data_IF_826833708812
#
_entry.id   IF_826833708812
#
_cell.length_a   1.000
_cell.length_b   1.000
_cell.length_c   1.000
_cell.angle_alpha   90.00
_cell.angle_beta   90.00
_cell.angle_gamma   90.00
#
_symmetry.space_group_name_H-M   'P 1'
#
loop_
_entity.id
_entity.type
_entity.pdbx_description
1 polymer ?
#
# COMPACT_ATOMS: atom_id res chain seq x y z
N UNK A 1 47.54 13.39 10.24
CA UNK A 1 48.13 14.41 9.65
C UNK A 1 46.38 14.22 8.63
N UNK A 2 45.07 14.52 9.05
CA UNK A 2 44.96 15.75 10.38
C UNK A 2 44.81 17.13 9.51
N UNK A 3 43.70 17.74 9.89
CA UNK A 3 41.98 18.10 10.37
C UNK A 3 42.07 19.98 10.46
N UNK A 4 41.17 19.81 10.41
CA UNK A 4 40.29 21.25 11.26
C UNK A 4 41.47 22.36 10.51
N UNK A 5 40.82 23.85 10.40
CA UNK A 5 39.64 24.61 11.13
C UNK A 5 39.59 25.63 10.23
N UNK A 6 37.98 26.55 10.30
CA UNK A 6 37.03 26.72 10.88
C UNK A 6 35.88 27.33 10.20
N UNK A 7 34.04 27.34 11.03
CA UNK A 7 33.52 28.24 10.41
C UNK A 7 33.64 29.89 10.60
N UNK A 8 33.14 30.66 9.76
CA UNK A 8 32.91 32.03 10.34
C UNK A 8 31.16 32.38 10.00
N UNK A 9 30.46 32.79 10.55
CA UNK A 9 28.61 33.54 10.15
C UNK A 9 28.75 34.52 11.14
N UNK A 10 28.28 35.56 9.69
CA UNK A 10 27.45 36.89 10.44
C UNK A 10 26.50 37.06 9.51
N UNK A 11 25.79 37.65 9.83
CA UNK A 11 24.36 38.21 9.02
C UNK A 11 23.82 39.81 9.28
N UNK A 12 22.57 39.97 8.07
CA UNK A 12 22.06 40.96 8.29
C UNK A 12 23.08 42.31 7.33
N UNK A 13 22.28 43.31 6.53
CA UNK A 13 20.49 44.39 6.86
C UNK A 13 19.96 44.42 5.65
N UNK A 14 18.97 44.59 5.33
CA UNK A 14 18.12 45.11 4.52
C UNK A 14 18.12 46.50 4.07
N UNK A 15 17.88 47.39 3.16
CA UNK A 15 17.12 48.60 2.66
C UNK A 15 16.42 48.49 1.61
N UNK A 16 15.37 48.82 1.53
CA UNK A 16 14.15 49.06 0.04
C UNK A 16 13.53 50.06 -0.30
N UNK A 17 14.43 51.02 -1.04
CA UNK A 17 14.18 51.92 -1.51
C UNK A 17 14.09 52.53 -3.31
N UNK A 18 12.93 51.71 -4.18
CA UNK A 18 12.87 52.42 -5.53
C UNK A 18 11.51 51.62 -6.66
N UNK A 19 10.49 50.89 -5.52
CA UNK A 19 9.15 50.82 -6.11
C UNK A 19 7.82 51.52 -5.92
N UNK A 20 7.80 53.09 -6.06
CA UNK A 20 6.37 53.20 -5.72
C UNK A 20 5.76 53.72 -6.07
N UNK A 21 5.11 53.15 -7.77
CA UNK A 21 4.27 53.33 -8.95
C UNK A 21 3.68 51.81 -8.78
N UNK A 22 4.27 51.01 -9.61
CA UNK A 22 4.06 49.29 -9.40
C UNK A 22 3.08 48.71 -8.68
N UNK A 23 3.33 49.36 -7.26
CA UNK A 23 2.55 48.04 -6.27
C UNK A 23 1.26 48.03 -6.60
N UNK A 24 0.60 49.24 -6.86
CA UNK A 24 -1.54 49.02 -6.80
C UNK A 24 -1.67 48.40 -8.27
N UNK A 25 -0.79 48.04 -8.86
CA UNK A 25 -1.57 47.44 -10.53
C UNK A 25 -0.81 46.15 -10.03
N UNK A 26 0.04 45.46 -9.16
CA UNK A 26 0.40 44.27 -8.90
C UNK A 26 -0.86 43.83 -7.38
N UNK A 27 -1.27 44.93 -6.71
CA UNK A 27 -2.20 44.71 -5.57
C UNK A 27 -3.61 44.11 -6.17
N UNK A 28 -4.21 45.29 -6.85
CA UNK A 28 -5.33 44.35 -7.83
C UNK A 28 -5.29 43.76 -8.94
N UNK A 29 -4.36 43.03 -9.18
CA UNK A 29 -4.04 41.73 -9.97
C UNK A 29 -4.02 40.46 -9.05
N UNK A 30 -3.24 40.82 -7.74
CA UNK A 30 -3.26 39.99 -6.81
C UNK A 30 -4.72 39.82 -5.97
N UNK A 31 -5.01 40.93 -5.62
CA UNK A 31 -6.76 40.88 -5.59
C UNK A 31 -7.41 40.15 -6.46
N UNK A 32 -7.68 40.56 -7.83
CA UNK A 32 -8.13 39.48 -8.55
C UNK A 32 -8.03 37.97 -8.46
N UNK A 33 -6.24 37.51 -8.57
CA UNK A 33 -6.35 36.33 -8.66
C UNK A 33 -6.52 35.84 -6.91
N UNK A 34 -6.10 36.47 -5.90
CA UNK A 34 -6.58 35.93 -4.58
C UNK A 34 -8.12 35.36 -4.51
N UNK A 35 -8.93 36.34 -5.13
CA UNK A 35 -10.73 36.16 -5.43
C UNK A 35 -11.61 35.21 -6.41
N UNK A 36 -10.19 35.00 -7.64
CA UNK A 36 -10.33 33.82 -8.56
C UNK A 36 -9.98 32.42 -7.65
N UNK A 37 -8.98 32.31 -6.85
CA UNK A 37 -8.16 31.66 -6.02
C UNK A 37 -9.58 31.39 -4.69
N UNK A 38 -10.04 32.42 -4.25
CA UNK A 38 -11.43 31.98 -3.32
C UNK A 38 -12.28 31.73 -3.86
N UNK A 39 -12.33 31.46 -5.16
CA UNK A 39 -13.39 31.01 -5.72
C UNK A 39 -13.56 29.57 -5.92
N UNK A 40 -11.97 29.11 -6.53
CA UNK A 40 -11.75 27.98 -7.18
C UNK A 40 -11.75 27.30 -5.59
N UNK A 41 -11.16 27.47 -4.62
CA UNK A 41 -10.81 26.81 -3.25
C UNK A 41 -12.41 26.87 -2.61
N UNK A 42 -13.17 27.83 -2.87
CA UNK A 42 -14.57 27.71 -2.39
C UNK A 42 -14.64 26.12 -3.41
N UNK A 43 -14.80 26.01 -4.39
CA UNK A 43 -15.56 25.12 -5.32
C UNK A 43 -14.96 23.89 -4.70
N UNK A 44 -13.60 24.02 -4.72
CA UNK A 44 -12.78 22.69 -4.21
C UNK A 44 -12.85 22.28 -2.97
N UNK A 45 -13.03 23.12 -1.92
CA UNK A 45 -13.95 22.86 -0.83
C UNK A 45 -14.70 22.62 -0.73
N UNK A 46 -15.94 22.65 -1.50
CA UNK A 46 -16.52 22.39 -1.64
C UNK A 46 -16.95 21.17 -2.18
N UNK A 47 -16.46 20.88 -3.34
CA UNK A 47 -16.36 19.31 -3.95
C UNK A 47 -15.41 18.40 -2.88
N UNK A 48 -14.80 18.73 -1.85
CA UNK A 48 -14.14 17.67 -0.63
C UNK A 48 -15.02 17.80 0.61
N UNK A 49 -15.43 18.87 0.96
CA UNK A 49 -16.44 19.22 1.95
C UNK A 49 -17.54 17.78 1.45
N UNK A 50 -18.00 18.06 0.78
CA UNK A 50 -18.90 17.17 0.03
C UNK A 50 -18.62 15.43 -0.38
N UNK A 51 -17.66 15.36 -0.27
CA UNK A 51 -16.68 13.60 -0.22
C UNK A 51 -16.11 13.47 1.46
N UNK A 52 -16.53 14.26 1.84
CA UNK A 52 -16.34 14.11 3.57
C UNK A 52 -17.70 12.96 4.25
N UNK A 53 -17.29 11.39 3.48
CA UNK A 53 -18.21 10.32 4.48
C UNK A 53 -17.72 10.10 5.32
N UNK A 54 -18.46 10.24 6.64
CA UNK A 54 -17.83 9.77 7.97
C UNK A 54 -17.35 8.71 7.97
N UNK A 55 -16.59 7.40 8.30
CA UNK A 55 -15.90 6.45 8.22
C UNK A 55 -16.52 5.41 7.64
N UNK A 56 -16.08 4.82 6.14
CA UNK A 56 -16.82 3.89 6.16
C UNK A 56 -16.32 2.17 6.70
N UNK A 57 -17.26 1.88 7.12
CA UNK A 57 -17.13 0.77 7.78
C UNK A 57 -18.07 -0.67 7.15
N UNK A 58 -16.66 -1.28 5.78
CA UNK A 58 -17.08 -2.56 5.71
C UNK A 58 -16.92 -3.78 6.37
N UNK A 59 -18.19 -4.29 6.35
CA UNK A 59 -17.77 -5.63 7.15
C UNK A 59 -18.04 -6.73 5.76
N UNK A 60 -16.53 -7.62 5.75
CA UNK A 60 -15.93 -8.78 4.82
C UNK A 60 -16.28 -9.79 5.22
N UNK A 61 -17.05 -10.82 5.27
CA UNK A 61 -17.52 -11.43 5.83
C UNK A 61 -16.67 -13.21 4.53
N UNK A 62 -15.95 -14.13 5.25
CA UNK A 62 -15.67 -15.18 4.22
C UNK A 62 -16.13 -16.56 4.74
N UNK A 63 -16.40 -17.39 4.16
CA UNK A 63 -16.87 -18.50 4.41
C UNK A 63 -16.32 -19.96 3.45
N UNK A 64 -15.46 -20.78 4.25
CA UNK A 64 -14.96 -21.78 3.08
C UNK A 64 -15.87 -22.99 3.70
N UNK A 65 -16.39 -23.76 2.71
CA UNK A 65 -16.79 -25.17 2.42
C UNK A 65 -16.01 -26.26 2.08
N UNK A 66 -15.34 -25.77 1.10
CA UNK A 66 -14.18 -26.54 0.74
C UNK A 66 -12.65 -26.20 0.90
N UNK A 67 -11.42 -26.55 0.26
CA UNK A 67 -10.34 -26.37 0.41
C UNK A 67 -9.96 -25.40 -0.90
N UNK A 68 -9.54 -24.57 -0.50
CA UNK A 68 -8.90 -23.17 -1.75
C UNK A 68 -8.10 -22.33 -1.11
N UNK A 69 -8.03 -21.47 -1.63
CA UNK A 69 -6.95 -19.94 -2.10
C UNK A 69 -7.76 -18.95 -1.99
N UNK A 70 -8.03 -18.28 -1.76
CA UNK A 70 -8.89 -16.59 -1.84
C UNK A 70 -8.09 -15.96 -1.74
N UNK A 71 -7.65 -14.83 -2.59
CA UNK A 71 -7.05 -13.62 -2.23
C UNK A 71 -8.27 -12.32 -2.62
N UNK A 72 -8.30 -11.83 -1.82
CA UNK A 72 -9.52 -10.08 -1.92
C UNK A 72 -8.38 -8.90 -2.10
N UNK A 73 -7.70 -8.61 -3.25
CA UNK A 73 -6.70 -7.29 -2.89
C UNK A 73 -7.47 -5.48 -3.26
N UNK A 74 -7.20 -5.08 -2.84
CA UNK A 74 -7.55 -3.36 -2.98
C UNK A 74 -6.45 -2.17 -2.34
N UNK A 75 -6.77 -1.04 -3.14
CA UNK A 75 -6.28 -0.11 -2.25
C UNK A 75 -6.74 0.35 -1.25
N UNK A 76 -5.95 0.27 0.33
CA UNK A 76 -6.60 1.11 0.96
C UNK A 76 -5.52 1.77 2.06
N UNK A 77 -6.06 2.86 2.42
CA UNK A 77 -4.78 4.23 2.70
C UNK A 77 -3.05 3.75 2.06
N UNK A 78 -3.21 4.37 0.54
CA UNK A 78 -2.60 4.07 -0.18
C UNK A 78 -1.66 2.92 -0.27
N UNK A 79 -1.70 2.15 0.84
CA UNK A 79 -1.31 0.76 0.24
C UNK A 79 -1.82 -0.94 -0.13
N UNK A 80 -1.99 -1.84 -0.61
CA UNK A 80 -2.23 -2.66 -1.34
C UNK A 80 -2.58 -3.62 0.01
N UNK A 81 -3.74 -3.48 0.13
CA UNK A 81 -4.36 -4.70 1.39
C UNK A 81 -4.84 -5.55 0.70
N UNK A 82 -4.02 -7.13 0.58
CA UNK A 82 -4.27 -8.07 0.47
C UNK A 82 -4.76 -9.54 1.34
N UNK A 83 -6.28 -9.51 1.11
CA UNK A 83 -6.51 -10.66 2.54
C UNK A 83 -6.40 -12.14 2.01
N UNK A 84 -5.55 -12.77 1.87
CA UNK A 84 -4.97 -13.88 1.73
C UNK A 84 -5.50 -15.16 2.61
N UNK A 85 -6.49 -15.88 2.38
CA UNK A 85 -7.28 -17.04 3.04
C UNK A 85 -6.34 -18.56 2.25
N UNK A 86 -5.37 -18.85 3.00
CA UNK A 86 -4.66 -20.18 2.08
C UNK A 86 -4.88 -21.26 2.96
N UNK A 87 -6.11 -21.98 2.75
CA UNK A 87 -6.46 -23.36 3.77
C UNK A 87 -6.84 -24.65 2.92
N UNK A 88 -6.56 -25.82 3.72
CA UNK A 88 -7.50 -26.99 3.24
C UNK A 88 -8.26 -27.08 4.27
N UNK A 89 -8.45 -26.09 5.12
CA UNK A 89 -9.43 -26.33 6.55
C UNK A 89 -10.89 -26.41 5.54
N UNK A 90 -11.74 -26.91 6.37
CA UNK A 90 -13.41 -26.93 5.53
C UNK A 90 -14.01 -26.21 6.90
N UNK A 91 -14.84 -25.39 6.68
CA UNK A 91 -16.25 -24.83 7.76
C UNK A 91 -15.16 -23.94 8.30
N UNK A 92 -14.25 -23.12 7.76
CA UNK A 92 -13.60 -21.69 8.33
C UNK A 92 -14.96 -20.52 7.87
N UNK A 93 -15.08 -19.99 9.04
CA UNK A 93 -15.52 -18.89 8.69
C UNK A 93 -14.66 -17.60 9.61
N UNK A 94 -14.33 -16.66 8.86
CA UNK A 94 -14.08 -15.43 8.95
C UNK A 94 -14.81 -14.28 8.74
N UNK A 95 -14.44 -12.79 9.84
CA UNK A 95 -14.94 -11.62 9.55
C UNK A 95 -13.90 -10.51 9.61
N UNK A 96 -13.98 -9.64 8.68
CA UNK A 96 -12.97 -8.93 8.95
C UNK A 96 -13.98 -7.16 8.27
N UNK A 97 -13.83 -6.17 9.36
CA UNK A 97 -14.00 -4.96 9.22
C UNK A 97 -12.69 -4.36 8.98
N UNK A 98 -13.04 -3.14 7.58
CA UNK A 98 -12.47 -2.40 7.24
C UNK A 98 -13.07 -1.05 6.93
N UNK A 99 -11.96 0.05 7.72
CA UNK A 99 -12.48 1.50 7.50
C UNK A 99 -12.03 1.52 6.04
N UNK A 100 -12.57 2.64 5.23
CA UNK A 100 -12.45 2.94 4.09
C UNK A 100 -12.82 4.57 4.09
N UNK A 101 -12.66 5.25 3.34
CA UNK A 101 -12.67 6.81 3.06
C UNK A 101 -12.91 7.47 2.14
N UNK A 102 -13.17 6.36 0.94
CA UNK A 102 -13.46 6.66 -0.73
C UNK A 102 -14.44 5.49 -0.64
N UNK A 103 -15.19 5.51 -2.01
CA UNK A 103 -15.58 4.48 -2.58
C UNK A 103 -14.52 3.39 -3.14
N UNK A 104 -14.39 2.59 -2.98
CA UNK A 104 -13.35 1.12 -3.27
C UNK A 104 -13.50 0.24 -4.08
N UNK A 105 -13.02 -0.31 -5.16
CA UNK A 105 -13.19 -1.63 -5.67
C UNK A 105 -12.45 -2.35 -5.08
N UNK A 106 -13.04 -3.42 -4.87
CA UNK A 106 -12.21 -4.99 -4.38
C UNK A 106 -12.28 -6.02 -5.61
N UNK A 107 -10.82 -6.71 -5.55
CA UNK A 107 -10.73 -7.53 -6.58
C UNK A 107 -10.73 -8.74 -5.88
N UNK A 108 -11.26 -9.90 -6.18
CA UNK A 108 -11.33 -11.05 -5.81
C UNK A 108 -10.29 -12.13 -6.86
N UNK A 109 -9.55 -13.11 -6.54
CA UNK A 109 -9.16 -14.02 -7.15
C UNK A 109 -9.53 -15.25 -6.82
N UNK A 110 -9.76 -16.37 -8.05
CA UNK A 110 -9.89 -17.53 -8.10
C UNK A 110 -9.50 -18.13 -9.21
N UNK A 111 -8.71 -19.74 -8.46
CA UNK A 111 -8.18 -20.29 -9.80
C UNK A 111 -9.49 -21.05 -10.33
N UNK A 112 -10.10 -20.85 -11.55
CA UNK A 112 -10.93 -22.31 -11.63
C UNK A 112 -10.54 -22.74 -12.77
N UNK A 113 -10.63 -24.37 -12.99
CA UNK A 113 -10.13 -25.30 -13.87
C UNK A 113 -8.78 -24.51 -14.42
N UNK A 114 -7.51 -24.72 -13.61
CA UNK A 114 -6.51 -23.92 -14.12
C UNK A 114 -6.64 -22.40 -14.79
N UNK A 115 -7.53 -22.04 -14.00
CA UNK A 115 -7.47 -20.10 -15.06
C UNK A 115 -8.15 -19.27 -13.96
N UNK A 116 -7.13 -18.34 -13.77
CA UNK A 116 -7.51 -17.12 -12.86
C UNK A 116 -8.42 -16.54 -13.69
N UNK A 117 -9.62 -16.62 -12.22
CA UNK A 117 -11.05 -15.50 -12.45
C UNK A 117 -10.51 -14.49 -11.51
N UNK A 118 -11.28 -12.91 -12.22
CA UNK A 118 -11.39 -11.89 -11.04
C UNK A 118 -12.15 -11.30 -11.82
N UNK A 119 -12.96 -11.19 -10.14
CA UNK A 119 -14.27 -10.74 -9.75
C UNK A 119 -14.67 -9.54 -9.02
N UNK A 120 -14.79 -8.36 -9.00
CA UNK A 120 -15.06 -7.11 -9.14
C UNK A 120 -16.00 -6.53 -8.16
N UNK A 121 -15.77 -5.96 -7.10
CA UNK A 121 -16.68 -5.50 -6.10
C UNK A 121 -16.40 -4.23 -5.57
N UNK A 122 -17.63 -2.88 -6.12
CA UNK A 122 -17.72 -2.05 -5.87
C UNK A 122 -18.35 -1.24 -4.17
N UNK A 123 -17.54 -0.53 -3.76
CA UNK A 123 -18.40 -0.30 -2.33
C UNK A 123 -18.32 1.27 -2.29
N UNK A 124 -19.62 1.65 -1.77
CA UNK A 124 -20.41 2.68 -2.00
C UNK A 124 -20.55 3.87 -1.02
N UNK A 125 -20.97 2.44 0.33
CA UNK A 125 -21.75 3.26 1.37
C UNK A 125 -21.49 2.96 2.55
N UNK A 126 -21.19 3.36 3.88
CA UNK A 126 -21.05 2.68 5.05
C UNK A 126 -21.69 1.78 5.78
N UNK A 127 -21.31 0.70 6.08
CA UNK A 127 -22.05 -0.52 6.46
C UNK A 127 -22.27 -1.68 4.85
N UNK A 128 -22.00 -1.07 3.98
CA UNK A 128 -21.61 -2.33 3.04
C UNK A 128 -21.09 -3.92 3.41
N UNK A 129 -21.92 -4.53 3.39
CA UNK A 129 -21.24 -6.19 3.41
C UNK A 129 -20.91 -6.80 2.12
N UNK A 130 -19.76 -7.51 2.40
CA UNK A 130 -19.40 -8.22 1.10
C UNK A 130 -19.30 -9.48 1.94
N UNK A 131 -20.25 -10.74 1.81
CA UNK A 131 -19.84 -12.05 2.41
C UNK A 131 -19.97 -13.05 0.56
N UNK A 132 -18.55 -13.50 1.34
CA UNK A 132 -18.27 -14.88 0.15
C UNK A 132 -18.14 -16.10 -0.10
N UNK A 133 -18.65 -17.02 -0.43
CA UNK A 133 -19.10 -18.48 0.38
C UNK A 133 -17.68 -19.52 -0.74
N UNK A 134 -17.18 -20.03 -0.48
CA UNK A 134 -16.18 -21.05 -0.94
C UNK A 134 -16.54 -22.59 -0.98
N UNK A 135 -17.10 -22.68 -2.32
CA UNK A 135 -17.76 -24.27 -2.11
C UNK A 135 -17.00 -24.98 -3.35
N UNK A 136 -17.41 -26.42 -3.47
CA UNK A 136 -16.63 -26.87 -4.57
C UNK A 136 -16.71 -26.78 -5.63
N UNK A 137 -17.97 -25.94 -6.05
CA UNK A 137 -18.55 -25.93 -7.52
C UNK A 137 -18.03 -24.27 -7.81
N UNK A 138 -17.59 -23.66 -6.77
CA UNK A 138 -17.51 -22.06 -7.01
C UNK A 138 -17.73 -21.60 -5.97
N UNK A 139 -17.61 -20.01 -6.13
CA UNK A 139 -17.91 -18.91 -5.54
C UNK A 139 -19.11 -18.25 -4.91
N UNK A 140 -19.96 -18.18 -4.27
CA UNK A 140 -21.15 -17.57 -4.35
C UNK A 140 -20.92 -16.27 -3.19
N UNK A 141 -21.37 -15.37 -4.17
CA UNK A 141 -21.22 -13.71 -3.52
C UNK A 141 -22.44 -13.82 -2.79
N UNK A 142 -23.08 -13.27 -1.37
CA UNK A 142 -23.69 -12.38 -1.15
C UNK A 142 -23.61 -11.54 -0.09
N UNK A 143 -24.25 -10.14 -1.26
CA UNK A 143 -24.60 -8.83 -0.54
C UNK A 143 -25.33 -7.82 -1.41
N UNK A 144 -25.23 -6.71 -1.74
CA UNK A 144 -26.07 -5.42 -2.48
C UNK A 144 -25.79 -5.77 -4.11
N UNK A 145 -26.64 -6.21 -4.68
CA UNK A 145 -26.53 -6.27 -6.41
C UNK A 145 -25.63 -5.26 -6.99
N UNK A 146 -25.75 -3.79 -6.49
CA UNK A 146 -25.10 -2.92 -7.07
C UNK A 146 -23.51 -3.21 -6.90
N UNK A 147 -23.29 -4.21 -5.74
CA UNK A 147 -21.46 -3.76 -5.40
C UNK A 147 -20.96 -4.99 -6.53
N UNK A 148 -21.99 -6.22 -7.16
CA UNK A 148 -21.33 -6.48 -8.23
C UNK A 148 -21.33 -5.87 -9.89
N UNK A 149 -21.53 -5.10 -10.03
CA UNK A 149 -21.97 -4.72 -11.20
C UNK A 149 -21.11 -4.32 -12.79
N UNK A 150 -19.92 -4.32 -11.68
CA UNK A 150 -18.64 -4.71 -12.91
C UNK A 150 -17.80 -6.02 -12.93
N UNK A 151 -19.10 -6.82 -12.51
CA UNK A 151 -18.86 -8.11 -12.92
C UNK A 151 -19.28 -8.18 -14.59
N UNK A 152 -20.77 -7.71 -14.68
CA UNK A 152 -21.62 -7.88 -15.68
C UNK A 152 -20.87 -6.99 -17.07
N UNK A 153 -20.26 -6.15 -16.81
CA UNK A 153 -19.77 -5.03 -17.47
C UNK A 153 -18.11 -5.11 -18.14
N UNK A 154 -17.26 -5.99 -17.22
CA UNK A 154 -15.95 -6.41 -17.32
C UNK A 154 -15.96 -8.31 -16.93
N UNK A 155 -16.02 -8.56 -17.85
CA UNK A 155 -15.77 -10.09 -17.92
C UNK A 155 -14.57 -10.95 -18.11
N UNK A 156 -13.76 -9.82 -17.64
CA UNK A 156 -11.95 -10.05 -18.24
C UNK A 156 -11.29 -9.89 -16.94
N UNK A 157 -10.01 -11.26 -17.42
CA UNK A 157 -9.45 -11.21 -16.63
C UNK A 157 -8.09 -11.30 -16.77
N UNK A 158 -7.78 -11.02 -18.14
CA UNK A 158 -5.94 -10.35 -18.21
C UNK A 158 -5.41 -8.97 -17.99
N UNK A 159 -6.32 -8.31 -17.08
CA UNK A 159 -6.16 -6.69 -17.03
C UNK A 159 -4.44 -6.43 -16.26
N UNK A 160 -4.29 -7.43 -15.71
CA UNK A 160 -2.31 -7.61 -15.04
C UNK A 160 -2.21 -7.68 -16.70
N UNK A 161 -2.20 -8.91 -17.06
CA UNK A 161 -0.93 -9.00 -18.15
C UNK A 161 -0.95 -8.44 -19.34
N UNK A 162 0.37 -8.08 -19.85
CA UNK A 162 1.14 -6.92 -20.96
C UNK A 162 0.59 -7.90 -21.81
N UNK A 163 0.01 -7.15 -23.19
CA UNK A 163 -0.90 -7.49 -24.44
C UNK A 163 -0.16 -7.14 -25.50
N UNK A 164 -0.21 -8.50 -25.93
CA UNK A 164 0.60 -8.65 -27.61
C UNK A 164 -0.12 -8.48 -28.66
N UNK A 165 -0.54 -7.45 -29.38
CA UNK A 165 -1.72 -7.83 -29.95
C UNK A 165 -0.89 -7.60 -31.39
N UNK A 166 -1.30 -8.58 -32.26
CA UNK A 166 -0.98 -9.00 -33.81
C UNK A 166 -1.44 -7.56 -34.31
N UNK A 167 -2.47 -6.87 -34.15
CA UNK A 167 -3.10 -5.74 -34.59
C UNK A 167 -3.59 -4.52 -33.63
N UNK A 168 -2.25 -3.76 -33.40
CA UNK A 168 -2.71 -2.74 -32.15
C UNK A 168 -3.79 -1.60 -32.93
N UNK A 169 -4.10 -1.06 -34.13
CA UNK A 169 -5.06 -0.44 -34.00
C UNK A 169 -6.67 -1.43 -33.80
N UNK A 170 -6.72 -1.89 -34.69
CA UNK A 170 -7.80 -3.11 -34.63
C UNK A 170 -8.20 -3.37 -32.37
N UNK A 171 -7.07 -3.09 -32.56
CA UNK A 171 -6.94 -3.47 -30.47
C UNK A 171 -7.22 -2.06 -30.02
N UNK A 172 -6.72 -0.96 -29.93
CA UNK A 172 -7.53 -0.02 -29.59
C UNK A 172 -9.06 0.56 -29.76
N UNK A 173 -8.98 0.40 -31.08
CA UNK A 173 -10.78 0.30 -31.82
C UNK A 173 -11.81 -0.48 -30.89
N UNK A 174 -11.12 -1.89 -30.75
CA UNK A 174 -11.89 -2.50 -30.07
C UNK A 174 -12.54 -2.45 -27.97
N UNK A 175 -11.32 -1.62 -28.15
CA UNK A 175 -10.92 -1.52 -26.33
C UNK A 175 -12.04 -0.14 -26.39
N UNK A 176 -12.17 1.12 -27.32
CA UNK A 176 -12.54 2.10 -27.62
C UNK A 176 -14.69 1.62 -27.57
N UNK A 177 -14.59 1.12 -28.03
CA UNK A 177 -15.91 0.51 -28.78
C UNK A 177 -16.94 -0.71 -27.27
N UNK A 178 -15.59 -1.13 -26.83
CA UNK A 178 -16.20 -2.10 -25.56
C UNK A 178 -16.21 -1.32 -24.36
N UNK A 179 -15.69 0.27 -24.33
CA UNK A 179 -15.99 1.15 -22.97
C UNK A 179 -16.67 1.63 -23.10
N UNK A 180 -17.33 2.39 -24.81
CA UNK A 180 -18.26 3.17 -25.37
C UNK A 180 -19.76 2.22 -25.38
N UNK A 181 -19.73 1.31 -25.40
CA UNK A 181 -20.98 0.24 -24.92
C UNK A 181 -20.85 0.17 -23.37
N UNK A 182 -20.15 -0.36 -22.24
CA UNK A 182 -20.23 -0.43 -21.50
C UNK A 182 -20.92 1.11 -20.50
N UNK A 183 -20.27 2.10 -21.20
CA UNK A 183 -20.89 3.61 -21.13
C UNK A 183 -22.65 3.58 -21.41
N UNK A 184 -22.37 3.46 -22.24
CA UNK A 184 -24.14 3.43 -22.64
C UNK A 184 -24.61 2.35 -21.78
N UNK A 185 -24.69 1.17 -21.76
CA UNK A 185 -25.57 0.16 -20.95
C UNK A 185 -25.76 0.76 -19.06
N UNK A 186 -24.48 1.32 -18.43
CA UNK A 186 -24.74 1.89 -17.28
C UNK A 186 -25.19 3.33 -17.29
N UNK A 187 -25.33 3.94 -18.35
CA UNK A 187 -26.38 5.13 -18.96
C UNK A 187 -27.70 4.56 -18.96
N UNK A 188 -28.47 3.73 -19.76
CA UNK A 188 -29.22 3.01 -19.25
C UNK A 188 -30.05 2.97 -18.04
N UNK A 189 -29.39 2.20 -17.41
CA UNK A 189 -29.79 1.61 -16.39
C UNK A 189 -29.41 3.18 -15.25
N UNK A 190 -28.75 3.68 -15.32
CA UNK A 190 -28.95 5.14 -14.84
C UNK A 190 -29.71 5.91 -13.17
N UNK A 191 -30.78 4.97 -13.75
CA UNK A 191 -31.81 5.38 -12.85
C UNK A 191 -32.08 4.49 -11.08
N UNK A 192 -31.42 3.51 -11.51
CA UNK A 192 -31.10 2.65 -10.56
C UNK A 192 -29.61 2.77 -10.02
N UNK A 193 -29.22 3.55 -9.83
CA UNK A 193 -28.24 4.64 -9.23
C UNK A 193 -28.23 6.16 -8.81
N UNK A 194 -27.54 6.05 -7.39
CA UNK A 194 -27.40 7.83 -7.30
C UNK A 194 -26.28 8.47 -8.21
N UNK A 195 -26.34 9.88 -8.50
CA UNK A 195 -25.32 10.45 -9.12
C UNK A 195 -24.03 9.68 -8.92
N UNK A 196 -23.31 10.02 -7.09
CA UNK A 196 -22.53 9.77 -6.57
C UNK A 196 -21.99 7.92 -6.92
N UNK A 197 -22.79 7.25 -7.32
CA UNK A 197 -22.27 5.76 -7.55
C UNK A 197 -22.64 5.57 -9.22
N UNK A 198 -23.45 6.34 -10.02
CA UNK A 198 -22.92 6.50 -11.37
C UNK A 198 -21.47 7.03 -11.35
N UNK A 199 -21.46 8.13 -10.87
CA UNK A 199 -19.85 8.36 -11.73
C UNK A 199 -18.63 7.85 -11.15
N UNK A 200 -19.13 7.15 -9.93
CA UNK A 200 -18.11 6.11 -9.18
C UNK A 200 -17.80 4.88 -9.68
N UNK A 201 -18.83 4.38 -10.91
CA UNK A 201 -18.84 3.32 -12.05
C UNK A 201 -18.27 3.74 -12.75
N UNK A 202 -18.31 4.83 -13.96
CA UNK A 202 -17.79 5.85 -14.97
C UNK A 202 -16.67 5.98 -14.58
N UNK A 203 -16.00 6.40 -13.57
CA UNK A 203 -14.59 6.63 -12.97
C UNK A 203 -13.65 5.43 -13.02
N UNK A 204 -14.42 4.50 -12.69
CA UNK A 204 -13.70 2.93 -12.87
C UNK A 204 -13.71 2.46 -14.34
N UNK A 205 -14.59 2.47 -15.10
CA UNK A 205 -14.42 2.08 -16.38
C UNK A 205 -13.83 3.22 -17.09
N UNK A 206 -13.36 3.91 -17.00
CA UNK A 206 -12.44 5.01 -17.57
C UNK A 206 -10.82 4.30 -17.33
N UNK A 207 -10.56 4.64 -15.60
CA UNK A 207 -9.53 4.37 -15.41
C UNK A 207 -9.09 2.38 -15.71
N UNK A 208 -9.92 1.62 -16.15
CA UNK A 208 -10.08 0.23 -16.65
C UNK A 208 -9.35 0.43 -18.17
N UNK A 209 -10.41 1.44 -18.78
CA UNK A 209 -9.85 1.49 -20.00
C UNK A 209 -8.48 1.79 -20.49
N UNK A 210 -8.23 3.10 -19.69
CA UNK A 210 -6.80 3.68 -20.06
C UNK A 210 -6.05 2.56 -19.54
N UNK A 211 -6.12 1.77 -18.31
CA UNK A 211 -5.17 0.83 -17.96
C UNK A 211 -5.10 -0.29 -19.10
N UNK A 212 -5.81 -0.78 -19.60
CA UNK A 212 -5.94 -1.77 -20.82
C UNK A 212 -5.36 -1.40 -22.04
N UNK A 213 -5.68 -0.27 -22.28
CA UNK A 213 -4.95 0.80 -23.68
C UNK A 213 -3.40 0.60 -23.38
N UNK A 214 -2.82 1.03 -22.21
CA UNK A 214 -1.27 1.49 -21.95
C UNK A 214 -0.93 -0.01 -21.25
N UNK A 215 -1.62 -1.04 -21.43
CA UNK A 215 -0.98 -2.30 -20.62
C UNK A 215 -0.31 -2.91 -22.09
N UNK A 216 0.31 -2.36 -22.85
CA UNK A 216 0.34 -3.36 -24.13
C UNK A 216 2.20 -3.28 -23.92
N UNK A 217 2.75 -4.14 -25.15
CA UNK A 217 3.93 -4.33 -24.92
C UNK A 217 4.52 -3.17 -26.19
N UNK A 218 4.87 -1.88 -25.34
CA UNK A 218 5.47 -1.24 -26.39
C UNK A 218 6.68 -1.24 -27.39
N UNK A 219 7.52 -2.39 -26.84
CA UNK A 219 8.44 -2.83 -28.00
C UNK A 219 8.23 -3.44 -29.30
N UNK A 220 6.77 -3.88 -29.29
CA UNK A 220 6.41 -4.31 -30.69
C UNK A 220 5.91 -3.11 -31.49
N UNK A 221 5.38 -1.80 -30.87
CA UNK A 221 4.63 -0.57 -31.76
C UNK A 221 5.75 0.14 -32.24
N UNK A 222 5.31 -0.15 -33.56
CA UNK A 222 6.39 0.48 -34.37
C UNK A 222 5.36 1.17 -35.75
N UNK A 223 4.67 1.21 -35.39
CA UNK A 223 3.56 2.08 -36.00
C UNK A 223 3.35 3.59 -35.68
N UNK A 224 3.82 4.13 -36.41
CA UNK A 224 3.58 6.45 -36.06
C UNK A 224 1.87 6.21 -35.23
N UNK A 225 1.30 5.42 -36.43
CA UNK A 225 -0.20 6.19 -36.40
C UNK A 225 -1.10 5.49 -35.21
N UNK A 226 -0.33 4.48 -34.50
CA UNK A 226 -0.42 3.85 -33.29
C UNK A 226 -0.14 4.94 -31.90
N UNK A 227 1.29 5.62 -32.11
CA UNK A 227 1.50 6.26 -31.30
C UNK A 227 0.89 7.50 -31.65
N UNK A 228 0.62 8.01 -32.18
CA UNK A 228 -0.19 9.10 -32.08
C UNK A 228 -1.37 9.34 -31.76
N UNK A 229 -2.28 8.43 -31.88
CA UNK A 229 -3.53 7.93 -31.15
C UNK A 229 -3.32 7.63 -29.79
N UNK A 230 -1.82 6.75 -29.21
CA UNK A 230 -1.61 6.66 -27.90
C UNK A 230 -1.37 7.97 -26.97
N UNK A 231 -1.09 8.88 -28.21
CA UNK A 231 -0.32 10.50 -27.82
C UNK A 231 -1.81 11.25 -26.72
N UNK A 232 -3.21 10.99 -27.68
CA UNK A 232 -4.02 11.35 -27.59
C UNK A 232 -4.52 11.57 -26.15
N UNK A 233 -4.74 9.97 -26.23
CA UNK A 233 -5.01 9.63 -25.18
C UNK A 233 -4.36 9.66 -23.56
N UNK A 234 -2.75 9.65 -23.63
CA UNK A 234 -2.06 9.98 -22.68
C UNK A 234 -2.25 11.70 -22.34
N UNK A 235 -2.27 12.44 -23.23
CA UNK A 235 -2.49 13.80 -22.81
C UNK A 235 -4.14 13.80 -22.02
N UNK A 236 -5.48 13.14 -23.04
CA UNK A 236 -6.64 13.02 -22.05
C UNK A 236 -6.23 12.68 -20.49
N UNK A 237 -5.92 11.57 -20.94
CA UNK A 237 -5.45 11.17 -19.16
C UNK A 237 -4.75 12.00 -18.44
N UNK A 238 -3.83 12.57 -18.69
CA UNK A 238 -3.06 13.64 -17.64
C UNK A 238 -3.78 14.94 -17.38
N UNK A 239 -4.86 14.81 -18.58
CA UNK A 239 -5.78 16.53 -18.12
C UNK A 239 -6.74 16.22 -17.32
N UNK A 240 -7.20 14.84 -17.11
CA UNK A 240 -8.14 14.38 -16.21
C UNK A 240 -7.79 13.46 -14.88
N UNK A 241 -6.35 13.39 -14.55
CA UNK A 241 -5.43 12.05 -13.98
C UNK A 241 -5.71 12.58 -12.33
N UNK A 242 -6.37 13.31 -11.68
CA UNK A 242 -6.72 13.64 -10.35
C UNK A 242 -8.31 12.91 -10.69
N UNK A 243 -8.92 11.78 -11.55
CA UNK A 243 -9.80 11.32 -11.27
C UNK A 243 -8.95 9.76 -9.94
N UNK A 244 -8.28 9.48 -10.72
CA UNK A 244 -7.23 8.69 -9.29
C UNK A 244 -7.48 8.44 -7.80
N UNK A 245 -7.60 9.95 -7.81
CA UNK A 245 -8.16 10.32 -6.44
C UNK A 245 -9.72 10.05 -6.03
N UNK A 246 -10.40 9.75 -6.88
CA UNK A 246 -11.94 10.04 -6.28
C UNK A 246 -12.35 8.40 -6.41
N UNK A 247 -12.00 7.45 -6.42
CA UNK A 247 -11.81 6.11 -5.50
C UNK A 247 -10.53 5.60 -5.24
N UNK A 248 -10.59 4.23 -5.08
CA UNK A 248 -9.69 3.07 -4.51
C UNK A 248 -10.23 1.90 -5.33
N UNK A 249 -8.76 1.92 -6.05
CA UNK A 249 -8.99 0.72 -6.87
C UNK A 249 -7.40 -0.08 -7.13
N UNK A 250 -7.53 -1.21 -7.09
CA UNK A 250 -5.67 -1.70 -7.34
C UNK A 250 -4.77 -0.95 -9.05
N UNK A 251 -6.32 -0.63 -10.43
CA UNK A 251 -5.69 -0.18 -11.21
C UNK A 251 -5.41 1.16 -10.86
N UNK A 252 -5.59 1.84 -10.05
CA UNK A 252 -5.18 3.39 -10.21
C UNK A 252 -3.12 3.18 -10.12
N UNK A 253 -2.44 2.34 -9.37
CA UNK A 253 -1.14 2.01 -9.44
C UNK A 253 -0.84 1.36 -10.73
N UNK A 254 -1.59 0.06 -11.13
CA UNK A 254 -1.36 -0.24 -12.47
C UNK A 254 -1.21 0.93 -14.01
N UNK A 255 -1.91 1.84 -13.52
CA UNK A 255 -2.13 2.42 -14.62
C UNK A 255 -0.64 3.88 -14.52
N UNK A 256 -0.42 4.18 -13.33
CA UNK A 256 1.15 4.59 -13.22
C UNK A 256 1.84 4.16 -13.70
N UNK A 257 1.79 2.99 -12.99
CA UNK A 257 3.14 2.44 -13.91
C UNK A 257 3.07 1.83 -15.60
N UNK A 258 1.89 2.20 -16.25
CA UNK A 258 1.80 1.82 -17.95
C UNK A 258 1.79 3.10 -18.13
N UNK A 259 1.60 4.31 -17.74
CA UNK A 259 1.42 5.86 -18.36
C UNK A 259 3.66 5.86 -17.82
N UNK A 260 3.94 5.40 -16.96
CA UNK A 260 5.58 5.77 -17.17
C UNK A 260 6.14 4.52 -18.27
N UNK A 261 5.76 3.55 -18.10
CA UNK A 261 6.43 2.47 -19.81
C UNK A 261 5.91 3.06 -20.46
N UNK A 262 4.87 4.11 -21.06
CA UNK A 262 4.45 4.68 -22.27
C UNK A 262 5.73 5.76 -22.41
N UNK A 263 5.44 6.67 -21.06
CA UNK A 263 6.87 7.87 -21.05
C UNK A 263 8.44 7.17 -21.50
N UNK A 264 8.38 5.94 -20.62
CA UNK A 264 9.76 5.66 -20.90
C UNK A 264 10.16 4.91 -22.63
N UNK A 265 9.32 4.19 -23.36
CA UNK A 265 8.88 3.96 -24.42
C UNK A 265 9.53 5.25 -25.21
N UNK A 266 8.35 6.69 -25.26
CA UNK A 266 8.32 7.91 -25.89
C UNK A 266 10.22 8.05 -25.78
N UNK A 267 10.35 8.52 -24.79
CA UNK A 267 11.92 8.71 -24.15
C UNK A 267 12.82 8.05 -24.44
N UNK A 268 12.65 6.52 -24.75
CA UNK A 268 13.88 5.53 -24.75
C UNK A 268 14.93 5.00 -23.94
N UNK A 269 14.22 5.86 -22.84
CA UNK A 269 15.11 5.85 -21.51
C UNK A 269 14.22 4.42 -20.98
N UNK A 270 15.05 3.52 -20.96
CA UNK A 270 14.74 2.27 -19.99
C UNK A 270 14.47 2.31 -18.42
N UNK A 271 15.46 3.40 -17.48
CA UNK A 271 14.88 3.56 -16.49
C UNK A 271 13.87 4.20 -15.52
N UNK A 272 13.13 3.18 -15.14
CA UNK A 272 11.79 3.69 -14.76
C UNK A 272 11.35 4.72 -14.08
N UNK A 273 12.58 4.83 -13.35
CA UNK A 273 12.42 6.43 -11.77
C UNK A 273 12.87 7.17 -12.54
N UNK A 274 13.96 7.41 -13.64
CA UNK A 274 14.13 8.68 -14.34
C UNK A 274 13.18 9.11 -15.31
N UNK A 275 12.11 7.99 -15.07
CA UNK A 275 11.05 8.95 -16.00
C UNK A 275 9.57 9.39 -15.19
N UNK A 276 10.14 9.42 -13.70
CA UNK A 276 8.67 10.24 -12.99
C UNK A 276 8.79 11.75 -13.29
N UNK A 277 9.83 12.30 -13.67
CA UNK A 277 10.26 13.91 -13.57
C UNK A 277 8.96 14.37 -14.87
N UNK A 278 8.52 13.26 -15.70
CA UNK A 278 7.59 13.57 -17.09
C UNK A 278 6.23 13.40 -16.83
N UNK A 279 5.93 12.62 -15.58
CA UNK A 279 4.26 12.78 -15.26
C UNK A 279 3.90 13.63 -15.07
N UNK A 280 2.48 14.46 -15.16
CA UNK A 280 2.04 15.58 -15.01
C UNK A 280 2.14 15.70 -13.38
N UNK A 281 2.21 16.69 -12.97
CA UNK A 281 2.59 17.29 -11.65
C UNK A 281 1.41 17.48 -10.63
N UNK A 282 -0.01 17.50 -11.19
CA UNK A 282 -1.01 16.89 -10.42
C UNK A 282 -1.35 15.14 -9.85
N UNK A 283 -0.20 14.25 -10.51
CA UNK A 283 -0.07 13.13 -9.45
C UNK A 283 0.94 13.23 -8.62
N UNK A 284 2.02 14.40 -8.12
CA UNK A 284 2.28 14.70 -7.16
C UNK A 284 1.14 14.95 -5.82
N UNK A 285 0.01 15.47 -6.50
CA UNK A 285 -0.96 15.30 -5.27
C UNK A 285 -1.91 14.17 -4.91
N UNK A 286 -1.74 13.32 -5.63
CA UNK A 286 -2.40 11.85 -5.57
C UNK A 286 -2.16 10.81 -4.06
N UNK A 287 -2.85 10.20 -3.61
CA UNK A 287 -2.64 8.99 -2.75
C UNK A 287 -2.64 7.59 -3.85
N UNK A 288 -2.80 7.72 -5.41
CA UNK A 288 -2.02 6.53 -6.20
C UNK A 288 -1.07 7.20 -6.34
N UNK A 289 -0.25 7.79 -6.70
CA UNK A 289 1.06 8.31 -6.60
C UNK A 289 1.83 7.88 -5.16
N UNK A 290 1.39 8.46 -4.43
CA UNK A 290 1.93 7.96 -3.40
C UNK A 290 2.17 6.43 -3.12
N UNK A 291 1.04 5.68 -3.17
CA UNK A 291 0.63 4.46 -2.93
C UNK A 291 1.40 3.39 -4.41
N UNK A 292 1.37 3.93 -5.27
CA UNK A 292 2.20 3.13 -5.90
C UNK A 292 3.98 3.34 -5.68
N UNK A 293 4.40 4.50 -5.44
CA UNK A 293 5.68 4.42 -5.00
C UNK A 293 6.16 3.82 -3.97
N UNK A 294 5.95 3.65 -3.27
CA UNK A 294 5.87 3.13 -1.69
C UNK A 294 5.97 1.53 -1.59
N UNK A 295 4.66 1.08 -2.65
CA UNK A 295 5.15 -0.28 -3.05
C UNK A 295 5.52 -1.04 -3.85
N UNK A 296 6.29 0.30 -4.99
CA UNK A 296 7.34 -0.02 -5.59
C UNK A 296 8.84 0.24 -5.03
N UNK A 297 8.70 0.59 -4.01
CA UNK A 297 9.83 1.09 -3.12
C UNK A 297 9.98 -0.59 -2.14
N UNK A 298 8.71 -0.79 -1.57
CA UNK A 298 8.80 -1.87 -0.75
C UNK A 298 8.69 -3.72 -1.46
N UNK A 299 8.95 -3.32 -2.92
CA UNK A 299 8.77 -4.71 -3.81
C UNK A 299 10.05 -4.92 -4.07
N UNK A 300 10.59 -4.00 -4.85
CA UNK A 300 11.66 -4.09 -5.74
C UNK A 300 13.10 -4.01 -5.17
N UNK A 301 13.44 -5.01 -5.25
CA UNK A 301 15.32 -5.61 -4.76
C UNK A 301 16.05 -4.57 -4.99
N UNK A 302 16.17 -4.36 -6.32
CA UNK A 302 17.52 -4.12 -7.04
C UNK A 302 17.53 -2.48 -7.13
N UNK A 303 16.38 -1.75 -6.47
CA UNK A 303 16.43 -0.33 -6.15
C UNK A 303 18.29 0.05 -5.48
N UNK A 304 18.51 1.25 -6.25
CA UNK A 304 19.39 1.70 -5.23
C UNK A 304 18.86 2.90 -4.34
N UNK A 305 20.21 2.82 -3.90
CA UNK A 305 19.75 4.35 -2.91
C UNK A 305 19.32 5.65 -3.46
N UNK A 306 19.95 5.78 -4.56
CA UNK A 306 19.56 7.11 -5.40
C UNK A 306 18.12 7.11 -5.77
N UNK A 307 17.48 5.55 -6.35
CA UNK A 307 16.26 5.73 -6.90
C UNK A 307 15.09 5.98 -5.65
N UNK A 308 15.62 5.20 -5.01
CA UNK A 308 14.43 5.46 -3.46
C UNK A 308 14.63 7.17 -3.11
N UNK A 309 15.86 7.65 -3.17
CA UNK A 309 15.61 9.34 -2.82
C UNK A 309 15.37 9.96 -3.73
N UNK A 310 15.37 9.81 -5.50
CA UNK A 310 14.42 10.09 -6.33
C UNK A 310 12.98 9.82 -5.89
N UNK A 311 12.26 8.80 -5.60
CA UNK A 311 10.97 8.60 -5.80
C UNK A 311 10.29 9.21 -4.55
N UNK A 312 11.56 9.34 -3.40
CA UNK A 312 10.23 10.22 -2.18
C UNK A 312 10.67 11.75 -2.61
N UNK A 313 10.84 12.28 -3.43
CA UNK A 313 10.51 13.68 -4.54
C UNK A 313 9.17 13.73 -4.68
N UNK A 314 8.69 12.60 -5.14
CA UNK A 314 7.83 12.68 -6.10
C UNK A 314 6.80 11.63 -5.02
N UNK A 315 6.82 11.68 -3.30
CA UNK A 315 5.38 11.30 -3.01
C UNK A 315 5.59 12.40 -1.46
N UNK A 316 4.26 12.30 -1.11
CA UNK A 316 3.51 13.97 -0.04
C UNK A 316 4.41 13.38 0.89
N UNK A 317 4.87 14.22 1.46
CA UNK A 317 5.10 14.46 2.88
C UNK A 317 4.04 13.55 3.69
N UNK A 318 2.83 13.49 3.91
CA UNK A 318 2.29 13.71 4.66
C UNK A 318 2.13 11.50 4.80
N UNK A 319 2.72 11.27 3.54
CA UNK A 319 2.46 9.92 3.59
C UNK A 319 3.56 9.54 3.92
N UNK A 320 5.03 9.55 3.10
CA UNK A 320 6.18 9.69 3.63
C UNK A 320 6.16 9.51 5.47
N UNK A 321 5.40 10.54 5.71
CA UNK A 321 4.90 10.64 7.42
C UNK A 321 4.39 9.51 7.61
N UNK A 322 3.14 9.05 7.70
CA UNK A 322 2.56 7.78 7.86
C UNK A 322 3.48 6.66 7.56
N UNK A 323 4.04 6.56 6.47
CA UNK A 323 5.19 5.29 6.07
C UNK A 323 6.33 4.97 7.39
N UNK A 324 6.63 6.36 8.15
CA UNK A 324 8.10 6.03 8.82
C UNK A 324 7.35 6.44 10.34
N UNK A 325 6.00 7.21 10.38
CA UNK A 325 5.93 7.24 11.85
C UNK A 325 4.58 6.54 12.23
N UNK A 326 4.64 5.07 12.14
CA UNK A 326 3.21 4.22 12.35
C UNK A 326 3.80 4.13 14.04
N UNK A 327 4.35 3.63 14.37
CA UNK A 327 5.33 4.05 15.25
C UNK A 327 6.04 4.52 15.95
N UNK A 328 7.09 5.06 14.87
CA UNK A 328 8.54 5.41 15.75
C UNK A 328 8.26 6.85 16.30
N UNK A 329 9.09 6.52 17.36
CA UNK A 329 8.99 7.76 18.61
C UNK A 329 8.38 7.83 19.87
N UNK A 330 7.12 6.44 19.41
CA UNK A 330 6.02 6.38 20.44
C UNK A 330 6.46 5.36 21.42
N UNK A 331 6.44 5.95 22.60
CA UNK A 331 6.38 4.72 23.74
C UNK A 331 5.25 3.57 23.72
N UNK A 332 5.12 2.73 24.09
CA UNK A 332 4.32 1.82 24.22
C UNK A 332 3.31 1.81 25.10
N UNK A 333 2.01 1.86 25.39
CA UNK A 333 0.88 2.54 26.46
C UNK A 333 0.85 1.50 27.17
N UNK A 334 0.74 1.98 28.63
CA UNK A 334 0.64 0.86 29.73
C UNK A 334 -0.75 -0.31 29.65
N UNK A 335 -1.68 -0.07 28.23
CA UNK A 335 -2.23 -1.84 28.31
C UNK A 335 -1.57 -2.60 27.33
N UNK A 336 -0.37 -2.25 26.61
CA UNK A 336 0.57 -3.00 25.96
C UNK A 336 1.39 -3.56 26.47
N UNK A 337 2.14 -2.80 27.47
CA UNK A 337 3.07 -3.42 28.40
C UNK A 337 2.61 -4.25 29.66
N UNK A 338 1.27 -3.60 30.09
CA UNK A 338 0.52 -4.55 31.25
C UNK A 338 0.13 -5.84 29.99
N UNK A 339 0.02 -6.19 28.99
CA UNK A 339 -0.74 -6.91 28.37
C UNK A 339 0.66 -8.90 28.32
N UNK A 340 -0.33 -9.57 28.94
CA UNK A 340 0.76 -10.95 29.57
C UNK A 340 0.20 -11.77 27.51
N UNK A 341 1.86 -12.62 27.85
CA UNK A 341 2.86 -13.19 26.65
C UNK A 341 2.79 -14.39 27.32
N UNK A 342 2.80 -15.72 26.62
CA UNK A 342 3.11 -16.84 27.45
C UNK A 342 5.05 -17.22 27.22
N UNK A 343 6.15 -17.67 27.93
CA UNK A 343 7.29 -17.82 28.04
C UNK A 343 7.07 -19.38 27.51
N UNK A 344 8.44 -19.97 27.22
CA UNK A 344 8.87 -21.60 26.70
C UNK A 344 8.27 -22.68 27.69
N UNK A 345 7.83 -21.78 28.89
CA UNK A 345 7.91 -22.88 29.98
C UNK A 345 5.96 -22.70 30.01
N UNK A 346 5.28 -21.96 29.68
CA UNK A 346 3.88 -21.64 29.31
C UNK A 346 3.15 -20.95 30.75
N UNK A 347 4.30 -20.29 31.18
CA UNK A 347 4.08 -19.44 32.51
C UNK A 347 3.62 -17.72 32.10
N UNK A 348 2.65 -17.20 32.16
CA UNK A 348 2.18 -15.78 31.76
C UNK A 348 3.23 -14.88 32.08
N UNK A 349 3.65 -13.79 31.23
CA UNK A 349 4.24 -12.48 31.43
C UNK A 349 4.22 -11.61 30.84
N UNK A 350 4.40 -10.19 31.82
CA UNK A 350 3.91 -9.24 30.96
C UNK A 350 5.06 -8.67 29.80
N UNK A 351 4.61 -8.19 28.81
CA UNK A 351 5.03 -7.88 27.54
C UNK A 351 6.33 -6.70 27.79
N UNK A 352 5.78 -5.85 29.18
CA UNK A 352 7.08 -5.12 29.59
C UNK A 352 8.60 -5.82 30.37
N UNK A 353 8.08 -6.50 31.08
CA UNK A 353 9.11 -7.74 31.81
C UNK A 353 9.96 -8.42 30.13
N UNK A 354 9.22 -8.38 29.12
CA UNK A 354 10.03 -8.83 28.18
C UNK A 354 10.68 -8.28 27.30
N UNK A 355 10.39 -6.99 27.38
CA UNK A 355 10.60 -5.29 26.90
C UNK A 355 12.13 -4.57 27.83
N UNK A 356 11.88 -5.39 28.83
CA UNK A 356 12.91 -4.83 29.82
C UNK A 356 14.57 -5.35 29.30
N UNK A 357 15.42 -3.99 30.10
CA UNK A 357 16.65 -4.63 29.14
C UNK A 357 17.69 -3.94 30.67
N UNK A 358 18.86 -4.57 31.12
CA UNK A 358 19.60 -3.81 31.69
C UNK A 358 20.91 -3.42 30.66
N UNK A 359 21.41 -2.24 30.87
CA UNK A 359 22.63 -1.51 30.30
C UNK A 359 22.57 -0.72 28.92
N UNK A 360 21.05 -0.40 28.84
CA UNK A 360 20.63 0.61 27.50
C UNK A 360 20.39 0.12 26.63
N UNK A 361 20.49 -1.61 26.52
CA UNK A 361 20.32 -2.17 25.00
C UNK A 361 19.23 -2.03 23.97
N UNK A 362 19.36 -1.94 22.75
CA UNK A 362 18.34 -2.05 21.87
C UNK A 362 17.47 -3.27 22.27
N UNK A 363 16.25 -3.66 21.25
CA UNK A 363 15.53 -4.62 21.69
C UNK A 363 14.92 -5.48 20.41
N UNK A 364 15.65 -6.25 19.57
CA UNK A 364 14.98 -6.32 18.34
C UNK A 364 13.89 -7.73 18.86
N UNK A 365 13.18 -7.94 17.94
CA UNK A 365 11.90 -8.60 18.14
C UNK A 365 11.54 -9.28 16.41
N UNK A 366 11.76 -10.84 16.36
CA UNK A 366 11.43 -11.34 15.46
C UNK A 366 10.06 -11.86 15.73
N UNK A 367 9.12 -11.76 14.82
CA UNK A 367 7.64 -12.18 14.61
C UNK A 367 7.45 -13.49 13.43
N UNK A 368 7.41 -14.90 13.91
CA UNK A 368 7.23 -15.47 13.30
C UNK A 368 6.31 -16.80 13.41
N UNK A 369 6.06 -17.77 13.20
CA UNK A 369 5.33 -19.03 13.42
C UNK A 369 6.04 -20.30 12.72
N UNK A 370 5.47 -21.31 13.24
CA UNK A 370 6.42 -22.96 13.03
C UNK A 370 5.50 -23.15 11.55
N UNK A 371 4.49 -22.89 10.90
CA UNK A 371 4.36 -23.16 9.91
C UNK A 371 4.86 -21.67 8.94
N UNK A 372 5.38 -20.61 9.01
CA UNK A 372 5.88 -19.74 8.03
C UNK A 372 7.20 -20.12 7.84
N UNK A 373 7.53 -21.01 6.55
CA UNK A 373 8.57 -21.24 6.12
C UNK A 373 9.33 -20.30 5.10
N UNK A 374 8.79 -18.57 4.85
CA UNK A 374 10.34 -17.52 5.12
C UNK A 374 10.64 -17.28 6.61
N UNK A 375 9.97 -17.35 7.68
CA UNK A 375 10.48 -17.20 8.90
C UNK A 375 11.56 -17.96 9.64
N UNK A 376 11.19 -19.43 8.92
CA UNK A 376 12.38 -20.31 9.48
C UNK A 376 13.24 -20.23 8.80
N UNK A 377 13.22 -19.60 7.42
CA UNK A 377 14.79 -19.66 6.43
C UNK A 377 15.70 -18.37 7.36
N UNK A 378 14.88 -17.65 8.44
CA UNK A 378 15.65 -16.47 9.15
C UNK A 378 16.82 -16.86 10.18
N UNK A 379 16.27 -18.31 10.35
CA UNK A 379 16.43 -18.29 11.63
C UNK A 379 18.44 -18.94 11.34
N UNK A 380 18.89 -19.01 10.79
CA UNK A 380 20.51 -19.14 10.86
C UNK A 380 20.61 -17.57 11.17
N UNK A 381 20.20 -16.24 9.87
CA UNK A 381 20.54 -15.43 10.33
C UNK A 381 20.68 -14.40 11.36
N UNK A 382 19.47 -14.70 12.25
CA UNK A 382 18.59 -14.27 13.53
C UNK A 382 20.41 -14.70 14.26
N UNK A 383 20.54 -16.02 14.07
CA UNK A 383 21.66 -16.71 15.41
C UNK A 383 22.78 -16.22 14.97
N UNK A 384 23.36 -15.53 13.63
CA UNK A 384 24.36 -14.52 13.41
C UNK A 384 24.75 -13.76 13.76
N UNK A 385 23.21 -12.55 13.61
CA UNK A 385 22.98 -11.34 14.08
C UNK A 385 23.07 -11.15 15.89
N UNK A 386 22.59 -12.26 16.68
CA UNK A 386 22.01 -12.74 18.30
C UNK A 386 23.63 -12.88 18.78
N UNK A 387 24.78 -13.86 17.83
CA UNK A 387 26.00 -13.80 17.81
C UNK A 387 26.91 -12.23 17.95
N UNK A 388 26.26 -11.74 17.02
CA UNK A 388 27.08 -10.75 16.36
C UNK A 388 26.80 -9.46 17.63
N UNK A 389 25.60 -9.03 17.71
CA UNK A 389 25.39 -7.99 18.43
C UNK A 389 24.41 -8.17 20.00
N UNK A 390 25.18 -9.30 20.68
CA UNK A 390 24.60 -9.47 21.74
C UNK A 390 24.93 -8.23 22.88
N UNK A 391 25.82 -8.18 22.80
CA UNK A 391 26.69 -6.85 23.94
C UNK A 391 25.68 -5.79 23.64
N UNK A 392 25.27 -5.31 22.64
CA UNK A 392 24.76 -3.91 22.50
C UNK A 392 23.06 -4.51 22.03
N UNK A 393 22.12 -5.49 21.95
CA UNK A 393 21.07 -5.96 21.64
C UNK A 393 20.33 -7.30 22.45
N UNK A 394 19.30 -7.21 22.62
CA UNK A 394 18.31 -8.31 23.29
C UNK A 394 17.59 -8.26 22.38
N UNK A 395 17.91 -10.10 21.85
CA UNK A 395 17.10 -10.37 21.13
C UNK A 395 15.87 -11.37 21.41
N UNK A 396 14.74 -11.27 20.88
CA UNK A 396 13.47 -11.62 21.58
C UNK A 396 13.01 -12.57 20.34
N UNK A 397 12.25 -13.63 20.10
CA UNK A 397 11.25 -14.03 19.42
C UNK A 397 9.73 -14.23 19.77
N UNK A 398 8.81 -13.79 19.15
CA UNK A 398 7.18 -13.87 19.55
C UNK A 398 7.33 -14.96 18.65
N UNK A 399 6.48 -15.91 18.87
CA UNK A 399 5.90 -16.53 17.77
C UNK A 399 3.94 -16.58 18.15
N UNK A 400 3.64 -16.32 16.57
CA UNK A 400 2.00 -16.16 16.33
C UNK A 400 1.19 -17.53 16.22
N UNK A 401 2.21 -18.70 16.80
CA UNK A 401 1.20 -19.81 16.52
C UNK A 401 -0.27 -19.89 17.33
N UNK A 402 -1.18 -20.22 17.02
CA UNK A 402 -2.14 -20.54 17.68
C UNK A 402 -2.33 -22.11 18.49
N UNK A 403 -1.68 -22.72 18.22
CA UNK A 403 -1.39 -24.03 18.37
C UNK A 403 0.20 -23.92 19.38
N UNK A 404 -0.30 -23.68 20.75
CA UNK A 404 1.10 -23.89 21.88
C UNK A 404 1.90 -25.47 21.45
N UNK A 405 1.37 -26.58 21.45
CA UNK A 405 1.78 -27.65 21.17
C UNK A 405 3.08 -27.78 20.46
N UNK A 406 2.35 -27.62 19.19
CA UNK A 406 3.03 -27.63 17.74
C UNK A 406 4.67 -26.55 18.49
N UNK A 407 4.33 -25.57 18.69
CA UNK A 407 5.43 -24.44 18.69
C UNK A 407 6.51 -24.77 20.07
N UNK A 408 6.05 -25.32 21.51
CA UNK A 408 6.63 -26.16 22.10
C UNK A 408 7.49 -27.33 21.96
N UNK A 409 6.90 -28.31 20.66
CA UNK A 409 7.48 -29.52 19.67
C UNK A 409 8.61 -28.82 18.81
N UNK A 410 8.25 -27.65 18.74
CA UNK A 410 9.32 -27.08 17.51
C UNK A 410 10.71 -26.32 18.45
N UNK A 411 9.88 -25.73 19.43
CA UNK A 411 11.30 -25.34 20.35
C UNK A 411 12.29 -26.26 20.92
N UNK A 412 11.67 -27.46 21.14
CA UNK A 412 12.85 -28.67 22.33
C UNK A 412 13.83 -29.02 20.43
N UNK A 413 13.46 -28.61 19.38
CA UNK A 413 14.29 -28.65 18.52
C UNK A 413 14.98 -28.04 17.97
N UNK A 414 15.05 -26.68 18.21
CA UNK A 414 15.46 -25.52 17.80
C UNK A 414 16.11 -25.09 19.24
N UNK A 415 17.12 -25.70 19.20
CA UNK A 415 17.90 -25.67 20.40
C UNK A 415 18.60 -23.89 20.89
N UNK A 416 18.55 -24.00 22.57
CA UNK A 416 19.41 -23.14 22.96
C UNK A 416 18.87 -20.70 22.16
N UNK A 417 17.59 -21.11 22.31
CA UNK A 417 16.82 -19.51 22.80
C UNK A 417 15.76 -19.24 23.77
N UNK A 418 16.28 -19.03 24.85
CA UNK A 418 15.81 -18.91 26.20
C UNK A 418 14.64 -17.44 25.76
N UNK A 419 14.86 -16.68 24.89
CA UNK A 419 14.39 -15.58 24.88
C UNK A 419 12.94 -15.76 23.69
N UNK A 420 12.04 -16.98 23.76
CA UNK A 420 11.54 -17.46 23.14
C UNK A 420 9.70 -17.13 23.96
N UNK A 421 8.84 -16.79 23.54
CA UNK A 421 7.48 -16.43 23.84
C UNK A 421 6.38 -16.54 22.92
N UNK A 422 5.06 -16.73 22.82
CA UNK A 422 4.29 -16.53 22.49
C UNK A 422 2.72 -16.35 22.53
N UNK A 423 1.90 -15.69 21.25
CA UNK A 423 0.97 -15.02 21.25
C UNK A 423 0.07 -15.66 20.70
N UNK A 424 -1.01 -16.94 21.25
CA UNK A 424 -1.66 -17.84 20.52
C UNK A 424 -3.09 -16.99 20.47
N UNK A 425 -3.00 -15.74 20.11
CA UNK A 425 -4.42 -15.08 20.36
C UNK A 425 -4.22 -14.20 19.32
N UNK A 426 -4.91 -13.89 17.52
CA UNK A 426 -4.58 -13.11 17.06
C UNK A 426 -5.39 -11.44 17.12
N UNK A 427 -6.62 -11.77 18.77
CA UNK A 427 -6.73 -10.58 19.18
C UNK A 427 -6.36 -9.80 20.39
N UNK A 428 -4.91 -10.51 20.62
CA UNK A 428 -4.46 -9.80 21.32
C UNK A 428 -3.97 -8.22 21.20
N UNK A 429 -3.39 -7.75 22.46
CA UNK A 429 -3.29 -6.42 22.07
C UNK A 429 -1.99 -5.81 21.41
N UNK A 430 -0.70 -6.15 21.81
CA UNK A 430 0.44 -6.36 20.70
C UNK A 430 -0.41 -6.25 19.01
N UNK A 431 -0.59 -7.77 18.86
CA UNK A 431 -0.73 -7.92 17.19
C UNK A 431 -1.95 -6.90 16.68
N UNK A 432 -2.96 -6.62 17.90
CA UNK A 432 -3.59 -5.23 17.05
C UNK A 432 -3.11 -3.99 16.77
N UNK A 433 -1.87 -3.67 17.72
CA UNK A 433 -0.96 -2.08 17.78
C UNK A 433 -0.21 -2.06 17.31
N UNK A 434 0.61 -3.17 16.48
CA UNK A 434 1.22 -2.93 15.55
C UNK A 434 0.43 -4.04 13.85
N UNK A 435 -0.45 -3.75 14.07
CA UNK A 435 -1.70 -4.25 12.99
C UNK A 435 -0.98 -5.55 12.06
N UNK A 436 -0.35 -6.33 12.86
CA UNK A 436 0.11 -7.51 12.12
C UNK A 436 -0.46 -8.49 11.31
N UNK A 437 -0.12 -8.04 9.78
CA UNK A 437 -1.53 -9.03 8.88
C UNK A 437 -0.29 -9.57 8.15
N UNK A 438 0.91 -9.61 8.43
CA UNK A 438 2.03 -10.92 7.73
C UNK A 438 3.12 -11.21 8.94
N UNK A 439 3.68 -12.12 8.11
CA UNK A 439 5.14 -12.51 8.75
C UNK A 439 6.30 -12.93 7.95
N UNK A 440 7.90 -13.18 7.92
CA UNK A 440 8.22 -12.69 8.49
C UNK A 440 8.09 -11.11 8.88
N UNK A 441 8.32 -10.61 10.19
CA UNK A 441 8.23 -9.64 10.93
C UNK A 441 9.23 -8.99 11.78
N UNK A 442 10.30 -7.65 12.09
CA UNK A 442 11.26 -7.27 12.68
C UNK A 442 10.66 -6.08 13.54
N UNK A 443 10.22 -6.16 15.09
CA UNK A 443 10.03 -4.64 15.78
C UNK A 443 11.69 -4.42 16.63
N UNK A 444 11.89 -3.04 16.59
CA UNK A 444 12.88 -2.66 17.64
C UNK A 444 12.91 -1.31 18.05
N UNK A 445 13.34 -1.49 19.28
CA UNK A 445 12.95 -0.55 20.40
C UNK A 445 13.93 -0.41 21.41
N UNK A 446 13.85 0.74 22.33
CA UNK A 446 15.10 1.35 23.24
C UNK A 446 14.68 0.56 24.50
N UNK A 447 15.27 1.05 25.46
CA UNK A 447 15.12 1.19 27.13
C UNK A 447 13.84 1.43 27.65
N UNK A 448 13.37 2.43 26.88
CA UNK A 448 11.95 3.09 27.17
C UNK A 448 10.73 2.69 27.04
N UNK A 449 10.81 1.29 25.90
CA UNK A 449 9.95 1.54 25.30
C UNK A 449 9.25 1.99 24.76
N UNK A 450 9.64 2.62 23.64
CA UNK A 450 10.04 3.72 22.27
C UNK A 450 10.09 2.43 21.27
N UNK A 451 9.47 2.65 20.00
CA UNK A 451 9.50 2.21 18.93
C UNK A 451 10.15 2.80 18.33
N UNK A 452 11.69 2.15 18.05
CA UNK A 452 12.67 2.45 16.80
C UNK A 452 11.76 2.46 15.14
N UNK A 453 11.44 0.85 15.25
CA UNK A 453 11.01 0.59 13.85
C UNK A 453 9.97 -0.13 14.22
N UNK A 454 8.85 -0.73 13.78
CA UNK A 454 7.82 -1.90 13.38
C UNK A 454 7.84 -2.56 12.43
N UNK A 455 8.86 -1.85 11.08
CA UNK A 455 8.96 -2.80 10.05
C UNK A 455 10.51 -2.46 10.05
N UNK A 456 11.42 -3.12 11.00
CA UNK A 456 12.85 -3.75 10.88
C UNK A 456 13.30 -4.66 9.59
N UNK A 457 14.35 -4.23 8.90
CA UNK A 457 15.08 -5.07 8.44
C UNK A 457 15.21 -6.36 8.72
N UNK A 458 15.10 -7.66 7.82
CA UNK A 458 15.31 -8.99 8.46
C UNK A 458 17.06 -9.08 8.50
N UNK A 459 17.25 -9.98 9.06
CA UNK A 459 18.99 -10.50 9.29
C UNK A 459 19.38 -10.80 8.37
N UNK A 460 18.53 -11.10 7.22
CA UNK A 460 19.41 -11.67 5.90
C UNK A 460 19.43 -10.23 4.90
N UNK A 461 18.81 -9.14 5.28
CA UNK A 461 18.31 -7.89 4.36
C UNK A 461 20.23 -7.57 4.45
N UNK A 462 20.30 -7.18 3.03
CA UNK A 462 21.40 -5.98 3.10
C UNK A 462 21.64 -4.74 3.89
N UNK A 463 21.05 -4.09 3.88
CA UNK A 463 20.51 -3.04 5.12
C UNK A 463 20.44 -3.12 6.53
N UNK A 464 20.28 -4.34 6.81
CA UNK A 464 20.28 -4.71 8.11
C UNK A 464 21.34 -4.42 8.86
N UNK A 465 22.72 -4.52 8.82
CA UNK A 465 23.86 -4.67 9.53
C UNK A 465 23.79 -2.45 9.61
N UNK A 466 23.62 -2.42 8.30
CA UNK A 466 24.00 -0.87 7.67
C UNK A 466 22.95 0.15 8.89
N UNK A 467 21.52 -0.12 8.79
CA UNK A 467 21.19 0.62 9.59
C UNK A 467 21.04 0.61 10.97
N UNK A 468 21.52 -1.01 11.54
CA UNK A 468 21.32 -1.00 13.18
C UNK A 468 22.33 -0.36 13.65
N UNK A 469 23.80 -0.49 12.90
CA UNK A 469 24.98 0.15 13.50
C UNK A 469 24.73 1.90 13.67
N UNK A 470 24.03 2.36 12.56
CA UNK A 470 23.74 3.54 12.33
C UNK A 470 22.71 4.38 13.49
N UNK A 471 21.55 3.42 14.02
CA UNK A 471 21.30 3.68 15.32
C UNK A 471 22.14 3.03 16.44
N UNK A 472 21.94 2.62 16.27
CA UNK A 472 23.81 2.18 17.64
C UNK A 472 25.26 2.83 17.89
N UNK A 473 25.16 3.98 16.99
CA UNK A 473 26.03 4.90 17.02
C UNK A 473 25.56 6.49 16.87
N UNK A 474 24.42 6.16 17.36
CA UNK A 474 23.30 7.45 17.13
C UNK A 474 22.60 7.44 19.00
N UNK A 475 23.31 6.42 20.00
CA UNK A 475 22.50 6.47 21.08
C UNK A 475 23.87 5.53 22.01
#
# INVERSE_FOLDING_TARGET
MELDVLMIVVAMDMDIKKYRKSLLLFLLLLLVFVNCQKKDTKNINKVENALRIDTLNLITNVSFYDTGTFALNTLVNNRNFNFSISGTKKNVRESKEIALTKPTVFESYALVNGKTRVQRYLVFSKNDTLTFEFRKNGSVYTGNKKNAILNTLISDNTIYSIEEPDNSVNYIQSLKKKYDNNLAIIKQDSINYTDFQYKTINDYLEIYFYNKLFNVDFSKITNQKVIEELDKYFDIVNSNILILNRLNAVQNKSLIINLLRYISFKNKNHHLIDNLQFLDKKLFKTEALDGFLLDYMENDNTLSKNDIDIMKKYIRESSLKKATEKSKGKVLSKNILNSTIKDAKLNEVAIKNILSVKNEKLILVDLWATWCVPCLKEIPNWKIAQKKYSDKIKFIRISIDNDQKKWSVFLKKDTNDESNYIISNSSHPFIKYFEISSIPRFLLFNNNFEVISDDFDRPSDNNFDIKLKAILDEN
#
